data_IF_125135882846
#
_entry.id   IF_125135882846
#
_cell.length_a   1.000
_cell.length_b   1.000
_cell.length_c   1.000
_cell.angle_alpha   90.00
_cell.angle_beta   90.00
_cell.angle_gamma   90.00
#
_symmetry.space_group_name_H-M   'P 1'
#
loop_
_entity.id
_entity.type
_entity.pdbx_description
1 polymer ?
#
# COMPACT_ATOMS: atom_id res chain seq x y z
N UNK A 1 -0.82 -17.44 -51.52
CA UNK A 1 -1.65 -16.64 -51.98
C UNK A 1 -2.67 -15.73 -51.28
N UNK A 2 -2.67 -14.94 -50.49
CA UNK A 2 -3.00 -13.49 -49.68
C UNK A 2 -2.10 -12.74 -48.95
N UNK A 3 -1.23 -12.40 -49.74
CA UNK A 3 -0.33 -11.03 -49.18
C UNK A 3 -0.31 -10.25 -50.29
N UNK A 4 -1.80 -10.21 -51.11
CA UNK A 4 -1.74 -9.34 -52.54
C UNK A 4 -2.40 -8.27 -52.94
N UNK A 5 -3.40 -8.04 -51.68
CA UNK A 5 -4.84 -6.74 -51.22
C UNK A 5 -3.66 -5.44 -50.66
N UNK A 6 -2.70 -5.85 -50.22
CA UNK A 6 -2.22 -4.16 -49.77
C UNK A 6 -3.10 -3.84 -48.56
N UNK A 7 -4.09 -5.19 -47.81
CA UNK A 7 -4.52 -4.87 -46.73
C UNK A 7 -3.55 -4.23 -45.56
N UNK A 8 -3.93 -3.58 -44.47
CA UNK A 8 -3.38 -2.75 -43.64
C UNK A 8 -3.12 -3.48 -42.40
N UNK A 9 -2.04 -3.63 -41.64
CA UNK A 9 -1.85 -4.53 -40.60
C UNK A 9 -2.78 -5.00 -39.76
N UNK A 10 -3.59 -3.47 -39.52
CA UNK A 10 -5.08 -3.31 -38.50
C UNK A 10 -6.09 -4.37 -38.65
N UNK A 11 -6.13 -4.25 -40.44
CA UNK A 11 -7.45 -5.04 -40.77
C UNK A 11 -7.60 -6.73 -40.50
N UNK A 12 -6.41 -6.98 -40.74
CA UNK A 12 -5.64 -8.68 -40.25
C UNK A 12 -5.89 -9.09 -39.15
N UNK A 13 -5.87 -7.71 -37.97
CA UNK A 13 -5.60 -7.94 -36.63
C UNK A 13 -7.17 -7.80 -36.15
N UNK A 14 -8.11 -7.38 -37.03
CA UNK A 14 -9.34 -7.08 -36.42
C UNK A 14 -10.65 -8.03 -36.89
N UNK A 15 -9.86 -9.16 -37.93
CA UNK A 15 -10.15 -10.44 -38.50
C UNK A 15 -9.90 -11.22 -37.49
N UNK A 16 -8.69 -11.08 -36.87
CA UNK A 16 -8.27 -12.38 -35.87
C UNK A 16 -8.80 -11.80 -34.61
N UNK A 17 -9.36 -11.11 -34.01
CA UNK A 17 -9.91 -10.57 -32.83
C UNK A 17 -11.21 -11.29 -33.17
N UNK A 18 -12.23 -11.14 -33.99
CA UNK A 18 -13.00 -11.15 -34.25
C UNK A 18 -13.91 -12.72 -34.30
N UNK A 19 -12.49 -13.74 -34.73
CA UNK A 19 -12.82 -14.77 -34.80
C UNK A 19 -12.26 -15.65 -33.78
N UNK A 20 -11.13 -15.65 -33.18
CA UNK A 20 -10.39 -16.28 -31.92
C UNK A 20 -10.76 -15.62 -30.73
N UNK A 21 -10.97 -14.22 -30.61
CA UNK A 21 -10.82 -13.03 -29.24
C UNK A 21 -10.02 -12.61 -29.32
N UNK A 22 -9.90 -11.47 -27.95
CA UNK A 22 -8.69 -10.76 -27.65
C UNK A 22 -8.08 -11.35 -27.32
N UNK A 23 -7.73 -12.86 -26.88
CA UNK A 23 -6.99 -13.19 -26.25
C UNK A 23 -5.77 -14.06 -26.61
N UNK A 24 -6.20 -14.03 -28.18
CA UNK A 24 -4.93 -14.54 -29.41
C UNK A 24 -3.96 -14.02 -28.97
N UNK A 25 -3.85 -12.78 -29.05
CA UNK A 25 -2.73 -11.95 -28.58
C UNK A 25 -1.88 -11.97 -27.26
N UNK A 26 -1.26 -12.64 -26.99
CA UNK A 26 -0.38 -12.57 -25.74
C UNK A 26 -0.20 -11.38 -24.93
N UNK A 27 -0.59 -10.18 -25.55
CA UNK A 27 -0.30 -9.07 -25.11
C UNK A 27 -2.18 -8.39 -24.23
N UNK A 28 -1.97 -8.07 -23.15
CA UNK A 28 -3.39 -7.94 -22.77
C UNK A 28 -3.66 -6.59 -23.03
N UNK A 29 -5.00 -6.28 -24.17
CA UNK A 29 -4.75 -5.05 -24.36
C UNK A 29 -5.13 -4.06 -23.13
N UNK A 30 -4.01 -2.75 -23.09
CA UNK A 30 -5.46 -1.67 -22.47
C UNK A 30 -6.68 -0.93 -22.69
N UNK A 31 -7.72 -1.99 -22.25
CA UNK A 31 -8.70 -1.96 -22.37
C UNK A 31 -8.88 -0.79 -21.10
N UNK A 32 -10.07 -0.10 -20.97
CA UNK A 32 -10.47 0.98 -19.86
C UNK A 32 -11.18 -0.06 -19.14
N UNK A 33 -11.64 -1.79 -19.25
CA UNK A 33 -11.98 -2.90 -18.36
C UNK A 33 -10.55 -2.92 -17.60
N UNK A 34 -9.77 -3.03 -18.04
CA UNK A 34 -8.46 -3.95 -17.17
C UNK A 34 -7.53 -2.60 -16.44
N UNK A 35 -8.37 -1.33 -16.86
CA UNK A 35 -7.73 0.19 -15.88
C UNK A 35 -7.79 -0.60 -14.64
N UNK A 36 -8.79 -0.97 -13.88
CA UNK A 36 -9.50 -1.24 -12.31
C UNK A 36 -7.75 -2.39 -12.10
N UNK A 37 -7.34 -3.68 -12.57
CA UNK A 37 -6.62 -4.15 -12.20
C UNK A 37 -4.97 -3.18 -12.22
N UNK A 38 -4.90 -2.42 -13.07
CA UNK A 38 -3.43 -1.93 -13.19
C UNK A 38 -3.29 -0.44 -12.12
N UNK A 39 -4.52 0.01 -11.74
CA UNK A 39 -4.70 0.99 -10.60
C UNK A 39 -4.64 0.26 -9.69
N UNK A 40 -5.27 -1.15 -9.28
CA UNK A 40 -5.28 -1.64 -7.77
C UNK A 40 -4.56 -1.76 -7.02
N UNK A 41 -3.23 -2.24 -7.54
CA UNK A 41 -1.93 -2.15 -6.66
C UNK A 41 -1.51 -0.45 -6.03
N UNK A 42 -1.22 0.13 -7.16
CA UNK A 42 -0.64 1.57 -6.62
C UNK A 42 -1.70 2.00 -5.89
N UNK A 43 -2.78 2.10 -5.94
CA UNK A 43 -3.99 2.35 -4.94
C UNK A 43 -4.38 1.77 -3.83
N UNK A 44 -3.73 0.69 -3.43
CA UNK A 44 -3.62 -0.11 -1.88
C UNK A 44 -2.74 0.34 -1.38
N UNK A 45 -1.33 0.50 -2.36
CA UNK A 45 0.04 0.88 -1.20
C UNK A 45 -0.17 2.48 -0.70
N UNK A 46 -1.02 3.23 -1.94
CA UNK A 46 -1.33 4.42 -1.73
C UNK A 46 -2.29 4.11 0.36
N UNK A 47 -3.01 3.66 0.06
CA UNK A 47 -3.90 3.49 1.37
C UNK A 47 -3.37 2.95 2.54
N UNK A 48 -2.48 2.13 2.10
CA UNK A 48 -1.68 1.43 3.33
C UNK A 48 -0.45 2.32 3.75
N UNK A 49 0.00 2.89 2.85
CA UNK A 49 1.30 4.27 3.47
C UNK A 49 0.56 5.37 4.34
N UNK A 50 -0.50 5.82 3.30
CA UNK A 50 -1.59 6.91 4.33
C UNK A 50 -2.00 6.61 5.37
N UNK A 51 -2.54 5.26 5.62
CA UNK A 51 -3.28 4.63 7.55
C UNK A 51 -1.69 4.35 7.70
N UNK A 52 -0.65 3.91 7.91
CA UNK A 52 0.45 3.20 8.31
C UNK A 52 1.28 4.95 8.69
N UNK A 53 1.58 6.13 7.94
CA UNK A 53 1.88 7.31 8.60
C UNK A 53 1.31 8.10 9.33
N UNK A 54 -0.52 7.76 9.10
CA UNK A 54 -1.13 8.50 10.37
C UNK A 54 -1.55 7.72 11.59
N UNK A 55 -1.06 6.36 11.77
CA UNK A 55 -0.90 5.14 12.65
C UNK A 55 0.17 5.85 13.69
N UNK A 56 0.98 6.19 13.15
CA UNK A 56 2.75 6.02 12.98
C UNK A 56 2.84 7.45 14.14
N UNK A 57 2.30 8.84 13.30
CA UNK A 57 2.31 9.74 13.59
C UNK A 57 1.51 10.16 14.87
N UNK A 58 0.05 9.46 15.15
CA UNK A 58 -0.71 9.53 16.57
C UNK A 58 0.06 8.86 17.26
N UNK A 59 1.01 7.64 17.09
CA UNK A 59 1.64 7.48 17.98
C UNK A 59 3.16 8.42 18.51
N UNK A 60 3.27 9.03 17.84
CA UNK A 60 4.65 9.80 18.40
C UNK A 60 3.69 10.85 19.07
N UNK A 61 2.80 11.99 18.26
CA UNK A 61 1.92 12.37 19.57
C UNK A 61 1.41 12.34 20.92
N UNK A 62 1.30 10.90 21.17
CA UNK A 62 1.26 10.17 22.66
C UNK A 62 1.95 10.43 23.44
N UNK A 63 3.23 10.01 22.47
CA UNK A 63 4.41 9.66 23.10
C UNK A 63 5.26 10.77 24.07
N UNK A 64 5.36 12.22 22.68
CA UNK A 64 5.36 12.96 23.07
C UNK A 64 4.33 13.92 24.26
N UNK A 65 3.17 13.46 24.19
CA UNK A 65 2.48 14.02 25.99
C UNK A 65 2.57 13.07 26.54
N UNK A 66 3.59 11.86 26.62
CA UNK A 66 3.93 10.64 27.17
C UNK A 66 5.35 11.24 28.09
N UNK A 67 5.79 12.04 28.66
CA UNK A 67 6.59 12.96 29.12
C UNK A 67 5.80 12.62 30.36
N UNK A 68 6.19 11.89 31.77
CA UNK A 68 5.74 11.69 33.02
C UNK A 68 5.09 13.07 33.40
N UNK A 69 3.32 12.59 33.61
CA UNK A 69 2.99 14.05 34.44
C UNK A 69 3.25 13.94 35.86
N UNK A 70 3.24 15.37 36.29
CA UNK A 70 4.37 15.46 37.74
C UNK A 70 3.97 14.20 38.80
N UNK A 71 2.59 13.53 38.71
CA UNK A 71 1.53 12.26 39.20
C UNK A 71 2.90 11.54 39.34
N UNK A 72 3.12 11.13 37.91
CA UNK A 72 3.96 9.65 37.52
C UNK A 72 5.14 9.81 37.67
N UNK A 73 5.69 11.20 37.64
CA UNK A 73 7.39 11.26 38.21
C UNK A 73 6.94 11.10 39.82
N UNK A 74 6.14 11.49 40.44
CA UNK A 74 6.20 11.07 41.89
C UNK A 74 5.85 9.84 42.54
N UNK A 75 5.46 9.60 41.89
CA UNK A 75 5.22 7.45 41.97
C UNK A 75 6.62 6.74 41.63
N UNK A 76 6.85 6.93 40.43
CA UNK A 76 7.96 6.29 40.35
C UNK A 76 9.59 6.70 41.08
N UNK A 77 9.49 8.36 41.53
CA UNK A 77 10.38 8.51 42.72
C UNK A 77 10.04 7.49 43.80
N UNK A 78 8.93 7.68 44.55
CA UNK A 78 8.79 6.60 45.71
C UNK A 78 8.78 5.00 45.30
N UNK A 79 8.55 4.24 44.25
CA UNK A 79 9.15 3.43 43.60
C UNK A 79 10.61 3.11 44.27
N UNK A 80 11.10 4.49 43.22
CA UNK A 80 12.68 4.11 43.55
C UNK A 80 13.06 4.08 44.95
N UNK A 81 12.90 4.36 45.96
CA UNK A 81 13.16 4.84 46.91
C UNK A 81 12.98 4.31 47.76
N UNK A 82 11.91 3.53 47.37
CA UNK A 82 11.17 1.90 48.13
C UNK A 82 12.38 1.01 48.19
N UNK A 83 12.46 0.85 46.66
CA UNK A 83 13.46 -0.42 46.33
C UNK A 83 14.84 0.05 46.52
N UNK A 84 15.13 1.09 46.86
CA UNK A 84 16.67 1.36 47.37
C UNK A 84 16.49 1.13 48.67
N UNK A 85 15.69 1.18 49.25
CA UNK A 85 15.72 1.37 50.81
C UNK A 85 15.42 -0.78 50.82
N UNK A 86 14.80 -1.03 50.23
CA UNK A 86 15.14 -3.01 50.25
C UNK A 86 15.89 -3.47 49.74
N UNK A 87 16.83 -2.96 49.11
CA UNK A 87 17.98 -3.33 48.24
C UNK A 87 19.73 -2.66 49.26
N UNK A 88 19.27 -2.65 50.28
CA UNK A 88 20.28 -2.21 51.43
C UNK A 88 20.96 -3.45 51.78
N UNK A 89 22.05 -4.12 51.98
CA UNK A 89 22.58 -5.24 52.43
C UNK A 89 22.74 -4.99 54.02
#
# INVERSE_FOLDING_TARGET
ERLELGETNDEIMDYVHARYGDYVLLKPPFKPSTFALWLAPPLLALLALGFGASVLRQSRRRRSQGGLSAEDESELAAYLDNNEKGNKP
#
